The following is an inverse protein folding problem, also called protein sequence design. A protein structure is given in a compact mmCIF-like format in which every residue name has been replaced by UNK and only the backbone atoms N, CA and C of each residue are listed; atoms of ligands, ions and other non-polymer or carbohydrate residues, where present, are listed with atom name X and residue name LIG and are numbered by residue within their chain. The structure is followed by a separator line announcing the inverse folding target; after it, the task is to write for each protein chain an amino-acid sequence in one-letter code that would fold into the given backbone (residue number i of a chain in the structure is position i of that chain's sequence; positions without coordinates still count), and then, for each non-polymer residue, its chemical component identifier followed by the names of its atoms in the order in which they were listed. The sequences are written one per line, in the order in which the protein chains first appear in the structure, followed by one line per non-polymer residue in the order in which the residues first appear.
data_IF_304605356605
#
_entry.id   IF_304605356605
#
_cell.length_a   1.000
_cell.length_b   1.000
_cell.length_c   1.000
_cell.angle_alpha   90.00
_cell.angle_beta   90.00
_cell.angle_gamma   90.00
#
_symmetry.space_group_name_H-M   'P 1'
#
loop_
_entity.id
_entity.type
_entity.pdbx_description
1 polymer ?
#
# COMPACT_ATOMS: atom_id res chain seq x y z
N UNK A 1 22.27 19.14 -6.00
CA UNK A 1 21.28 18.82 -6.84
C UNK A 1 22.27 17.25 -7.56
N UNK A 2 21.27 16.25 -7.72
CA UNK A 2 22.03 15.15 -8.34
C UNK A 2 21.56 15.11 -9.63
N UNK A 3 21.80 15.28 -10.78
CA UNK A 3 21.23 14.81 -12.15
C UNK A 3 21.73 13.35 -12.74
N UNK A 4 20.72 12.48 -12.35
CA UNK A 4 20.81 11.06 -12.61
C UNK A 4 20.64 11.11 -13.94
N UNK A 5 21.23 10.74 -15.11
CA UNK A 5 20.91 10.66 -16.18
C UNK A 5 21.95 12.15 -17.34
N UNK A 6 23.31 12.53 -16.37
CA UNK A 6 24.37 13.42 -17.36
C UNK A 6 25.18 12.33 -16.99
N UNK A 7 26.04 12.52 -18.55
CA UNK A 7 27.10 11.72 -19.07
C UNK A 7 28.40 12.49 -18.85
N UNK A 8 29.47 12.57 -17.79
CA UNK A 8 30.20 13.18 -18.04
C UNK A 8 30.95 13.17 -19.18
N UNK A 9 32.37 13.79 -19.69
CA UNK A 9 32.99 14.00 -21.23
C UNK A 9 33.45 12.52 -21.25
N UNK A 10 33.54 11.95 -20.16
CA UNK A 10 34.15 10.62 -20.81
C UNK A 10 32.83 9.68 -20.81
N UNK A 11 33.48 9.72 -22.80
CA UNK A 11 32.70 8.13 -23.48
C UNK A 11 32.77 6.66 -22.56
N UNK A 12 31.52 6.20 -22.34
CA UNK A 12 31.40 4.88 -21.54
C UNK A 12 31.33 5.03 -20.33
N UNK A 13 30.30 5.99 -19.60
CA UNK A 13 29.98 6.09 -18.18
C UNK A 13 29.30 4.30 -17.93
N UNK A 14 29.17 3.27 -17.26
CA UNK A 14 28.16 2.73 -16.67
C UNK A 14 27.05 3.17 -15.47
N UNK A 15 26.47 4.81 -15.83
CA UNK A 15 26.10 4.73 -14.72
C UNK A 15 24.94 5.50 -15.16
N UNK A 16 23.84 6.54 -14.80
CA UNK A 16 22.64 7.26 -14.95
C UNK A 16 21.26 6.60 -15.47
N UNK A 17 21.08 5.49 -14.99
CA UNK A 17 19.95 4.90 -14.81
C UNK A 17 19.01 5.08 -13.68
N UNK A 18 18.01 5.82 -14.05
CA UNK A 18 16.97 6.59 -12.21
C UNK A 18 15.29 5.99 -13.07
N UNK A 19 14.15 5.54 -12.02
CA UNK A 19 13.45 5.18 -12.07
C UNK A 19 12.44 5.88 -12.83
N UNK A 20 12.09 7.01 -12.88
CA UNK A 20 11.35 8.03 -13.51
C UNK A 20 11.47 8.24 -15.07
N UNK A 21 12.83 7.65 -15.54
CA UNK A 21 13.37 7.77 -16.81
C UNK A 21 13.82 6.54 -17.53
N UNK A 22 13.53 5.69 -16.54
CA UNK A 22 13.05 3.83 -17.38
C UNK A 22 11.15 3.64 -17.05
N UNK A 23 10.99 4.55 -16.52
CA UNK A 23 9.45 4.50 -16.41
C UNK A 23 8.74 5.43 -17.82
N UNK A 24 9.26 6.45 -18.13
CA UNK A 24 8.86 7.25 -19.33
C UNK A 24 9.48 6.77 -20.71
N UNK A 25 10.65 5.79 -20.44
CA UNK A 25 11.10 5.15 -21.69
C UNK A 25 10.35 3.70 -21.96
N UNK A 26 9.45 3.27 -21.47
CA UNK A 26 8.34 2.25 -20.89
C UNK A 26 9.95 1.00 -20.92
N UNK A 27 11.05 0.73 -20.44
CA UNK A 27 12.19 0.10 -19.89
C UNK A 27 11.68 -0.51 -19.06
N UNK A 28 11.72 -1.85 -18.57
CA UNK A 28 11.05 -3.08 -17.47
C UNK A 28 9.95 -2.84 -17.13
N UNK A 29 9.23 -2.20 -18.57
CA UNK A 29 7.94 -2.22 -18.07
C UNK A 29 6.91 -3.51 -17.60
N UNK A 30 7.54 -4.46 -18.04
CA UNK A 30 7.13 -5.52 -17.28
C UNK A 30 7.35 -5.97 -15.31
N UNK A 31 8.48 -5.17 -15.33
CA UNK A 31 8.89 -5.47 -13.82
C UNK A 31 8.38 -3.82 -12.98
N UNK A 32 7.42 -3.23 -13.67
CA UNK A 32 6.88 -2.31 -12.95
C UNK A 32 5.78 -2.51 -11.92
N UNK A 33 5.84 -1.63 -10.72
CA UNK A 33 4.80 -1.42 -10.17
C UNK A 33 3.71 0.13 -10.08
N UNK A 34 2.90 -0.05 -10.15
CA UNK A 34 2.09 1.27 -10.06
C UNK A 34 1.14 1.14 -9.09
N UNK A 35 0.90 1.99 -8.12
CA UNK A 35 0.54 2.21 -6.83
C UNK A 35 -0.23 3.63 -6.54
N UNK A 36 -1.45 3.52 -5.80
CA UNK A 36 -1.89 4.50 -5.74
C UNK A 36 -1.23 5.19 -4.36
N UNK A 37 -1.00 6.47 -4.14
CA UNK A 37 -0.34 7.77 -2.91
C UNK A 37 -1.56 6.87 -1.77
N UNK A 38 -2.91 5.59 -1.27
CA UNK A 38 -3.09 5.39 -0.50
C UNK A 38 -2.65 3.93 -0.83
N UNK A 39 -2.14 3.41 -1.49
CA UNK A 39 -1.71 2.08 -1.73
C UNK A 39 -0.66 1.54 -1.20
N UNK A 40 -0.21 0.15 -1.14
CA UNK A 40 0.89 -0.02 -0.45
C UNK A 40 1.66 -1.21 -1.57
N UNK A 41 3.06 -1.26 -1.24
CA UNK A 41 4.36 -2.30 -1.96
C UNK A 41 4.92 -3.14 -0.60
N UNK A 42 4.86 -4.12 -0.41
CA UNK A 42 5.56 -5.06 0.08
C UNK A 42 6.69 -5.60 -0.10
N UNK A 43 7.71 -5.63 -0.45
CA UNK A 43 8.75 -6.79 -1.01
C UNK A 43 10.03 -5.89 -1.42
N UNK A 44 10.23 -7.28 -1.94
CA UNK A 44 11.80 -6.81 -3.17
C UNK A 44 11.66 -6.16 -4.32
N UNK A 45 13.10 -4.98 -3.99
CA UNK A 45 13.25 -4.36 -5.21
C UNK A 45 14.69 -4.72 -5.78
N UNK A 46 14.57 -5.38 -7.36
CA UNK A 46 15.70 -5.71 -8.29
C UNK A 46 16.73 -4.64 -8.61
N UNK A 47 17.59 -4.99 -8.34
CA UNK A 47 18.45 -3.76 -9.34
C UNK A 47 18.49 -4.39 -11.00
N UNK A 48 18.06 -3.56 -11.78
CA UNK A 48 18.30 -3.19 -12.91
C UNK A 48 18.93 -4.00 -13.81
N UNK A 49 20.03 -3.99 -13.15
CA UNK A 49 21.26 -4.59 -13.71
C UNK A 49 21.18 -6.52 -14.27
N UNK A 50 19.79 -6.74 -13.24
CA UNK A 50 19.39 -8.33 -12.93
C UNK A 50 18.32 -8.85 -13.72
N UNK A 51 17.90 -7.67 -14.73
CA UNK A 51 16.56 -7.77 -15.50
C UNK A 51 16.83 -9.27 -16.62
N UNK A 52 17.97 -9.35 -16.78
CA UNK A 52 18.00 -11.10 -17.64
C UNK A 52 18.45 -12.21 -17.16
N UNK A 53 18.13 -12.16 -15.30
CA UNK A 53 18.19 -13.24 -14.31
C UNK A 53 17.40 -13.03 -13.43
N UNK A 54 16.31 -12.08 -13.66
CA UNK A 54 14.90 -12.00 -12.99
C UNK A 54 13.30 -12.57 -14.16
N UNK A 55 12.62 -12.85 -12.93
CA UNK A 55 10.87 -12.58 -14.08
C UNK A 55 10.05 -11.36 -13.37
N UNK A 56 9.20 -11.41 -14.06
CA UNK A 56 8.00 -10.65 -13.98
C UNK A 56 7.31 -10.28 -12.84
N UNK A 57 7.69 -10.92 -11.98
CA UNK A 57 7.39 -11.24 -10.38
C UNK A 57 8.69 -10.56 -10.00
N UNK A 58 9.62 -10.08 -10.14
CA UNK A 58 10.80 -10.00 -9.50
C UNK A 58 10.63 -8.17 -10.00
N UNK A 59 10.05 -6.88 -9.04
CA UNK A 59 9.95 -5.85 -9.62
C UNK A 59 11.15 -5.20 -8.87
N UNK A 60 10.88 -3.69 -10.29
CA UNK A 60 12.28 -3.26 -10.39
C UNK A 60 12.30 -2.10 -10.12
N UNK A 61 10.75 -1.35 -10.22
CA UNK A 61 10.91 0.22 -9.97
C UNK A 61 9.30 0.09 -9.52
N UNK A 62 8.90 0.77 -8.66
CA UNK A 62 7.42 1.02 -7.94
C UNK A 62 6.93 2.67 -8.51
N UNK A 63 6.26 3.04 -8.95
CA UNK A 63 5.83 4.52 -9.00
C UNK A 63 4.35 4.32 -8.29
N UNK A 64 4.13 5.72 -7.50
CA UNK A 64 3.48 6.14 -6.87
C UNK A 64 3.01 6.97 -7.08
N UNK A 65 1.33 7.12 -7.50
CA UNK A 65 0.74 8.06 -7.96
C UNK A 65 -0.56 8.26 -7.17
N UNK A 66 -0.64 9.80 -7.37
CA UNK A 66 -2.38 10.10 -7.30
C UNK A 66 -3.25 10.64 -8.32
N UNK A 67 -4.35 10.01 -8.40
CA UNK A 67 -5.02 10.20 -10.14
C UNK A 67 -5.78 11.75 -9.76
N UNK A 68 -5.83 12.36 -8.91
CA UNK A 68 -5.79 13.73 -8.98
C UNK A 68 -4.89 14.75 -9.08
N UNK A 69 -3.51 14.16 -9.31
CA UNK A 69 -2.22 14.74 -9.35
C UNK A 69 -1.55 14.11 -10.28
N UNK A 70 -1.61 14.62 -11.70
CA UNK A 70 -0.83 14.15 -12.75
C UNK A 70 0.85 14.45 -12.73
N UNK A 71 1.19 14.85 -11.85
CA UNK A 71 2.73 15.56 -12.06
C UNK A 71 3.17 15.64 -10.72
N UNK A 72 3.17 14.61 -9.48
CA UNK A 72 3.43 14.28 -8.39
C UNK A 72 3.86 12.95 -8.09
N UNK A 73 4.31 12.33 -9.04
CA UNK A 73 4.38 11.06 -8.90
C UNK A 73 6.34 10.68 -8.53
N UNK A 74 5.70 9.70 -7.47
CA UNK A 74 7.28 9.20 -6.93
C UNK A 74 7.71 8.12 -7.63
N UNK A 75 9.26 7.45 -8.04
CA UNK A 75 9.68 6.68 -8.00
C UNK A 75 10.46 6.15 -7.92
N UNK A 76 10.82 4.82 -7.15
CA UNK A 76 11.47 3.77 -6.09
C UNK A 76 11.81 3.10 -6.76
N UNK A 77 13.28 2.92 -6.82
CA UNK A 77 14.28 1.46 -7.50
C UNK A 77 15.71 0.92 -6.30
N UNK A 78 16.02 0.05 -6.61
CA UNK A 78 17.24 -0.25 -6.24
C UNK A 78 18.41 0.43 -7.13
N UNK A 79 19.51 1.12 -6.92
CA UNK A 79 20.65 1.63 -7.60
C UNK A 79 21.78 0.96 -7.23
N UNK A 80 22.08 -0.69 -7.44
CA UNK A 80 22.61 -1.29 -7.77
C UNK A 80 23.76 -1.56 -8.81
N UNK A 81 24.85 -1.28 -8.25
CA UNK A 81 26.37 -0.88 -8.46
C UNK A 81 26.89 -2.21 -9.40
N UNK A 82 26.64 -2.74 -10.17
CA UNK A 82 27.14 -3.84 -11.06
C UNK A 82 26.83 -3.73 -12.16
N UNK A 83 27.43 -4.86 -13.13
CA UNK A 83 27.36 -4.48 -14.64
C UNK A 83 27.41 -3.39 -15.47
N UNK A 84 26.31 -3.39 -16.03
CA UNK A 84 26.34 -2.07 -16.80
C UNK A 84 25.90 -0.71 -15.97
N UNK A 85 25.58 -0.50 -14.85
CA UNK A 85 25.62 0.16 -13.64
C UNK A 85 26.55 0.29 -13.02
N UNK A 86 27.91 -0.03 -12.83
CA UNK A 86 28.75 -0.38 -12.09
C UNK A 86 29.85 0.83 -11.72
N UNK A 87 29.64 1.69 -12.22
CA UNK A 87 30.44 3.57 -12.01
C UNK A 87 29.49 4.09 -11.58
N UNK A 88 28.28 3.95 -11.03
CA UNK A 88 27.62 4.40 -10.22
C UNK A 88 27.95 5.25 -8.85
N UNK A 89 28.27 6.38 -8.79
CA UNK A 89 28.74 6.96 -7.81
C UNK A 89 27.58 7.46 -7.04
N UNK A 90 26.76 8.34 -7.32
CA UNK A 90 25.63 9.01 -6.27
C UNK A 90 24.65 7.95 -5.66
N UNK A 91 24.34 7.24 -4.65
CA UNK A 91 23.56 6.69 -4.14
C UNK A 91 23.68 5.49 -4.35
N UNK A 92 25.16 4.59 -4.70
CA UNK A 92 25.68 3.43 -4.79
C UNK A 92 25.06 2.23 -4.04
N UNK A 93 24.52 1.18 -4.01
CA UNK A 93 23.88 0.23 -3.53
C UNK A 93 22.85 0.93 -2.77
N UNK A 94 22.12 2.04 -3.00
CA UNK A 94 21.15 2.31 -2.17
C UNK A 94 19.67 2.63 -2.90
N UNK A 95 18.70 2.46 -1.88
CA UNK A 95 17.19 2.69 -2.47
C UNK A 95 16.92 4.55 -2.93
N UNK A 96 16.54 4.42 -3.92
CA UNK A 96 16.53 5.85 -4.56
C UNK A 96 15.36 6.09 -4.73
N UNK A 97 15.32 7.60 -4.04
CA UNK A 97 13.20 7.82 -4.71
C UNK A 97 14.08 9.12 -5.53
N UNK A 98 13.13 9.16 -6.50
CA UNK A 98 12.58 10.00 -7.69
C UNK A 98 11.16 10.83 -8.28
N UNK A 99 11.61 12.24 -8.19
CA UNK A 99 10.54 12.64 -8.63
C UNK A 99 10.92 13.21 -10.33
N UNK A 100 9.49 13.81 -10.90
CA UNK A 100 9.90 14.10 -12.20
C UNK A 100 8.73 15.55 -12.21
N UNK A 101 9.14 16.06 -13.34
CA UNK A 101 8.26 17.27 -13.72
C UNK A 101 7.38 16.44 -15.26
N UNK A 102 6.19 17.09 -15.00
CA UNK A 102 4.92 16.91 -15.41
C UNK A 102 4.48 15.30 -15.82
N UNK A 103 3.86 14.67 -16.38
CA UNK A 103 2.91 13.65 -16.83
C UNK A 103 4.06 12.45 -16.96
N UNK A 104 3.87 11.30 -16.53
CA UNK A 104 5.27 10.36 -16.76
C UNK A 104 5.39 10.15 -17.97
N UNK A 105 4.89 10.14 -18.64
CA UNK A 105 5.42 9.95 -20.57
C UNK A 105 5.53 10.90 -21.70
N UNK A 106 6.11 12.23 -20.71
CA UNK A 106 6.59 13.39 -21.05
C UNK A 106 7.78 14.01 -20.68
N UNK A 107 8.42 14.08 -21.81
CA UNK A 107 9.90 14.12 -21.90
C UNK A 107 10.33 15.81 -21.17
N UNK A 108 10.87 15.63 -19.74
CA UNK A 108 11.14 16.42 -18.97
C UNK A 108 12.02 16.07 -17.87
N UNK A 109 12.66 17.25 -17.03
CA UNK A 109 13.86 16.59 -16.16
C UNK A 109 13.21 16.06 -14.78
N UNK A 110 13.86 14.65 -14.62
CA UNK A 110 14.13 14.45 -13.43
C UNK A 110 14.80 14.47 -12.01
N UNK A 111 14.37 14.05 -10.59
CA UNK A 111 15.32 14.53 -9.72
C UNK A 111 15.25 13.61 -8.25
N UNK A 112 16.86 13.28 -8.14
CA UNK A 112 16.84 12.53 -6.68
C UNK A 112 16.17 13.32 -5.52
N UNK A 113 15.31 12.91 -4.88
CA UNK A 113 14.51 13.04 -3.46
C UNK A 113 15.37 12.39 -2.57
N UNK A 114 15.53 11.34 -2.55
CA UNK A 114 16.19 10.62 -1.32
C UNK A 114 17.02 9.53 -1.81
N UNK A 115 18.11 9.07 -1.05
CA UNK A 115 19.35 8.09 -1.36
C UNK A 115 18.91 6.89 0.12
N UNK A 116 18.97 6.32 -0.13
CA UNK A 116 17.95 5.17 1.18
C UNK A 116 19.01 4.24 1.58
N UNK A 117 19.49 4.26 2.23
CA UNK A 117 20.72 2.88 3.03
C UNK A 117 19.67 1.97 3.80
N UNK A 118 19.98 0.49 3.84
CA UNK A 118 19.86 -0.47 4.58
C UNK A 118 18.96 0.41 6.02
N UNK A 119 17.49 0.50 6.72
CA UNK A 119 17.59 0.62 7.59
C UNK A 119 17.28 2.10 7.86
N UNK A 120 17.15 2.64 6.64
CA UNK A 120 16.75 4.35 6.76
C UNK A 120 15.30 4.65 6.07
N UNK A 121 14.71 5.17 5.99
CA UNK A 121 13.05 5.63 5.86
C UNK A 121 12.71 7.00 5.05
N UNK A 122 12.04 7.25 4.42
CA UNK A 122 11.51 8.54 3.81
C UNK A 122 10.39 8.62 3.70
N UNK A 123 9.73 10.19 4.00
CA UNK A 123 8.36 10.26 3.79
C UNK A 123 8.39 11.27 2.26
N UNK A 124 7.38 11.26 1.62
CA UNK A 124 7.87 11.76 0.48
C UNK A 124 5.96 12.55 0.48
N UNK A 125 5.69 13.55 0.17
CA UNK A 125 4.55 14.04 -0.21
C UNK A 125 3.99 14.13 -1.48
N UNK A 126 2.73 13.39 -1.93
CA UNK A 126 2.79 13.42 -3.09
C UNK A 126 0.93 14.10 -2.77
N UNK A 127 1.00 15.00 -3.48
CA UNK A 127 -0.71 15.87 -3.43
C UNK A 127 -0.81 16.52 -2.13
N UNK A 128 -0.02 16.95 -1.05
CA UNK A 128 -0.04 16.60 0.28
C UNK A 128 -0.40 15.79 0.78
N UNK A 129 -0.19 14.52 0.43
CA UNK A 129 -0.62 13.18 1.24
C UNK A 129 0.71 12.86 1.50
N UNK A 130 1.30 11.98 2.92
CA UNK A 130 2.19 11.57 3.18
C UNK A 130 2.09 10.31 2.71
N UNK A 131 3.15 9.57 1.66
CA UNK A 131 3.79 8.41 2.18
C UNK A 131 4.73 7.39 2.15
N UNK A 132 4.81 6.47 3.54
CA UNK A 132 6.49 6.22 4.16
C UNK A 132 7.07 5.62 3.12
N UNK A 133 8.08 5.48 2.75
CA UNK A 133 9.10 4.49 2.09
C UNK A 133 10.22 4.32 3.20
N UNK A 134 10.49 2.86 3.52
CA UNK A 134 11.15 2.33 4.45
C UNK A 134 11.70 1.41 3.93
N UNK A 135 13.37 1.33 3.87
CA UNK A 135 14.14 0.63 3.40
C UNK A 135 14.81 -0.70 4.37
N UNK A 136 14.01 -2.02 4.19
CA UNK A 136 14.64 -3.17 5.61
C UNK A 136 15.71 -3.65 5.59
N UNK A 137 16.26 -3.79 4.30
CA UNK A 137 17.32 -4.57 4.01
C UNK A 137 17.83 -4.56 2.65
N UNK A 138 19.08 -4.46 2.32
CA UNK A 138 19.70 -3.88 1.13
C UNK A 138 20.77 -5.05 0.91
N UNK A 139 20.72 -6.44 0.10
CA UNK A 139 21.46 -7.64 -0.38
C UNK A 139 22.30 -7.72 -1.63
N UNK A 140 22.83 -6.21 -1.58
CA UNK A 140 24.02 -6.09 -2.99
C UNK A 140 24.85 -7.20 -3.23
N UNK A 141 25.26 -7.83 -2.63
CA UNK A 141 25.86 -9.50 -3.04
C UNK A 141 25.31 -10.40 -3.40
N UNK A 142 23.97 -10.44 -2.80
CA UNK A 142 23.43 -11.62 -3.66
C UNK A 142 22.79 -11.50 -5.07
N UNK A 143 22.56 -12.41 -5.80
CA UNK A 143 22.36 -13.49 -7.26
C UNK A 143 20.89 -13.85 -7.32
N UNK A 144 19.99 -12.73 -7.87
CA UNK A 144 19.96 -11.55 -8.28
C UNK A 144 19.99 -10.64 -6.83
N UNK A 145 20.68 -9.58 -6.89
CA UNK A 145 20.99 -8.77 -5.91
C UNK A 145 19.11 -7.68 -5.39
N UNK A 146 19.39 -7.66 -4.27
CA UNK A 146 17.79 -6.70 -4.33
C UNK A 146 17.84 -6.14 -2.93
N UNK A 147 16.61 -4.89 -3.09
CA UNK A 147 16.21 -4.32 -1.47
C UNK A 147 14.79 -4.56 -1.24
N UNK A 148 15.20 -5.02 0.38
CA UNK A 148 13.08 -4.88 0.54
C UNK A 148 12.63 -3.69 0.85
N UNK A 149 11.24 -3.47 0.81
CA UNK A 149 10.59 -1.82 0.87
C UNK A 149 9.27 -2.30 1.24
N UNK A 150 9.56 -1.50 2.02
CA UNK A 150 8.05 -0.83 2.39
C UNK A 150 7.91 0.48 2.01
N UNK A 151 6.23 0.52 1.23
CA UNK A 151 5.46 1.66 1.03
C UNK A 151 4.19 1.51 1.40
N UNK A 152 3.80 2.54 2.03
CA UNK A 152 2.51 2.63 2.48
C UNK A 152 2.10 3.92 3.24
N UNK A 153 1.31 3.46 4.08
CA UNK A 153 0.30 4.78 4.92
C UNK A 153 1.42 5.32 6.33
N UNK A 154 1.19 6.43 6.52
CA UNK A 154 1.58 7.02 7.53
C UNK A 154 1.22 7.32 8.72
N UNK A 155 -0.35 7.18 8.40
CA UNK A 155 -1.42 7.34 9.33
C UNK A 155 -2.87 6.52 9.14
N UNK A 156 -3.54 6.61 10.06
CA UNK A 156 -4.63 5.77 10.02
C UNK A 156 -5.53 6.64 8.55
N UNK A 157 -6.01 7.28 8.97
CA UNK A 157 -6.80 8.09 7.67
C UNK A 157 -6.41 7.86 5.95
N UNK A 158 -4.96 6.86 6.22
CA UNK A 158 -4.88 6.62 4.71
C UNK A 158 -5.29 5.00 4.61
N UNK A 159 -5.62 4.56 5.78
CA UNK A 159 -6.14 3.45 5.88
C UNK A 159 -7.59 2.94 5.75
N UNK A 160 -8.31 4.13 5.35
CA UNK A 160 -10.02 3.86 5.69
C UNK A 160 -10.44 3.72 4.27
N UNK A 161 -11.06 2.59 4.33
CA UNK A 161 -11.77 2.14 3.20
C UNK A 161 -12.86 2.93 3.27
N UNK A 162 -13.71 3.85 3.75
CA UNK A 162 -14.92 4.63 3.81
C UNK A 162 -16.21 3.08 4.36
N UNK A 163 -15.79 2.12 5.19
CA UNK A 163 -16.38 1.32 5.93
C UNK A 163 -16.69 1.92 7.07
N UNK A 164 -17.35 2.38 7.84
CA UNK A 164 -18.18 3.31 9.24
C UNK A 164 -18.32 2.18 10.21
N UNK A 165 -17.96 1.05 10.21
CA UNK A 165 -18.10 -0.10 10.89
C UNK A 165 -16.70 -0.63 11.03
N UNK A 166 -16.06 -0.48 10.73
CA UNK A 166 -14.52 -0.97 10.99
C UNK A 166 -13.44 0.52 11.00
N UNK A 167 -13.02 0.07 11.86
CA UNK A 167 -11.25 0.87 12.04
C UNK A 167 -10.17 0.67 11.23
N UNK A 168 -9.75 0.84 10.68
CA UNK A 168 -8.32 0.58 9.68
C UNK A 168 -7.18 1.61 10.52
N UNK A 169 -6.07 0.25 11.13
CA UNK A 169 -5.13 1.41 11.79
C UNK A 169 -3.88 1.13 10.62
N UNK A 170 -3.00 2.22 10.52
CA UNK A 170 -1.92 2.62 10.16
C UNK A 170 -0.63 1.89 11.06
N UNK A 171 0.00 0.47 10.67
CA UNK A 171 0.79 0.03 11.65
C UNK A 171 2.23 1.12 10.92
N UNK A 172 2.45 1.94 11.43
CA UNK A 172 3.72 2.78 11.24
C UNK A 172 5.31 2.57 11.47
N UNK A 173 5.10 1.10 11.53
CA UNK A 173 6.88 0.36 11.23
C UNK A 173 6.82 -0.42 10.22
N UNK A 174 5.55 -0.90 9.74
CA UNK A 174 5.67 -1.69 8.71
C UNK A 174 4.62 -0.32 7.46
N UNK A 175 4.88 0.79 7.96
CA UNK A 175 3.59 1.52 6.40
C UNK A 175 2.64 -0.03 5.84
N UNK A 176 2.17 -0.40 6.58
CA UNK A 176 1.34 -0.98 6.00
C UNK A 176 -0.41 -1.11 6.78
N UNK A 177 -1.61 -0.69 6.17
CA UNK A 177 -2.88 -0.94 7.12
C UNK A 177 -2.89 -2.38 7.50
N UNK A 178 -3.40 -2.51 8.97
CA UNK A 178 -3.74 -3.49 9.97
C UNK A 178 -5.12 -3.76 9.20
N UNK A 179 -5.19 -5.19 9.33
CA UNK A 179 -7.03 -5.47 8.84
C UNK A 179 -8.10 -4.58 9.68
N UNK A 180 -9.23 -3.96 9.21
CA UNK A 180 -10.12 -3.57 10.00
C UNK A 180 -10.26 -4.55 11.24
N UNK A 181 -10.25 -3.69 12.33
CA UNK A 181 -11.05 -3.69 13.61
C UNK A 181 -12.57 -3.86 13.72
N UNK A 182 -13.41 -4.52 14.11
CA UNK A 182 -15.04 -3.71 13.89
C UNK A 182 -14.82 -2.86 15.18
N UNK A 183 -15.62 -1.27 15.07
CA UNK A 183 -16.05 -0.25 15.80
C UNK A 183 -16.68 -1.07 17.01
N UNK A 184 -16.10 -0.71 18.50
CA UNK A 184 -16.71 -1.02 19.38
C UNK A 184 -17.92 -0.22 19.55
N UNK A 185 -18.72 -0.69 20.51
CA UNK A 185 -20.17 0.13 21.04
C UNK A 185 -20.03 0.87 22.13
N UNK A 186 -19.89 2.09 22.44
CA UNK A 186 -19.60 3.18 23.42
C UNK A 186 -20.75 3.00 24.58
N UNK A 187 -21.73 1.97 24.93
CA UNK A 187 -22.61 1.50 25.55
C UNK A 187 -22.66 0.35 26.45
N UNK A 188 -21.19 -0.74 26.11
CA UNK A 188 -21.17 -1.64 26.65
C UNK A 188 -19.03 -2.05 26.31
N UNK A 189 -18.85 -1.56 25.41
CA UNK A 189 -17.16 -2.06 24.80
C UNK A 189 -17.23 -3.05 23.94
N UNK A 190 -18.58 -3.66 23.88
CA UNK A 190 -18.45 -5.00 22.90
C UNK A 190 -17.83 -4.47 21.27
N UNK A 191 -17.45 -5.61 20.86
CA UNK A 191 -17.21 -5.24 19.26
C UNK A 191 -17.90 -5.80 18.28
N UNK A 192 -18.60 -5.24 17.70
CA UNK A 192 -19.98 -5.55 16.49
C UNK A 192 -19.66 -6.60 15.61
N UNK A 193 -19.52 -7.63 16.49
CA UNK A 193 -19.55 -9.38 16.39
C UNK A 193 -20.69 -10.04 16.01
N UNK A 194 -21.95 -9.69 15.78
CA UNK A 194 -22.89 -10.10 15.70
C UNK A 194 -23.90 -10.33 16.45
N UNK A 195 -23.62 -9.88 18.38
CA UNK A 195 -24.71 -9.63 19.17
C UNK A 195 -25.10 -8.12 18.60
N UNK A 196 -24.30 -6.90 18.68
CA UNK A 196 -24.30 -6.05 18.27
C UNK A 196 -23.95 -5.82 16.77
N UNK A 197 -24.98 -4.93 16.05
CA UNK A 197 -24.96 -5.19 14.44
C UNK A 197 -24.58 -3.36 14.57
N UNK A 198 -23.44 -2.90 13.52
CA UNK A 198 -23.10 -1.94 12.68
C UNK A 198 -24.15 -1.81 11.55
N UNK A 199 -24.65 -0.48 12.22
CA UNK A 199 -25.50 0.37 10.83
C UNK A 199 -24.24 0.82 9.81
N UNK A 200 -24.19 0.62 8.65
CA UNK A 200 -23.06 0.74 7.79
C UNK A 200 -23.85 2.15 7.12
N UNK A 201 -24.72 2.52 7.24
CA UNK A 201 -25.14 4.16 6.69
C UNK A 201 -24.91 5.17 7.84
N UNK A 202 -24.55 4.91 8.91
CA UNK A 202 -23.97 5.84 10.12
C UNK A 202 -23.46 5.43 11.02
N UNK A 203 -22.60 4.65 10.62
CA UNK A 203 -21.25 4.06 11.60
C UNK A 203 -22.03 3.16 13.29
N UNK A 204 -23.48 3.82 13.45
CA UNK A 204 -23.85 3.36 15.03
C UNK A 204 -23.47 1.93 15.29
N UNK A 205 -23.07 1.28 16.35
CA UNK A 205 -23.60 0.33 16.58
C UNK A 205 -25.01 -0.21 17.36
N UNK A 206 -25.76 -0.73 16.55
CA UNK A 206 -27.15 -0.96 16.90
C UNK A 206 -27.63 -2.12 17.73
N UNK A 207 -27.41 -2.68 18.97
CA UNK A 207 -27.77 -3.68 19.55
C UNK A 207 -29.17 -4.48 19.31
N UNK A 208 -29.19 -5.71 19.16
CA UNK A 208 -30.00 -6.87 18.41
C UNK A 208 -30.67 -6.83 20.05
N UNK A 209 -32.06 -6.02 20.10
CA UNK A 209 -32.80 -6.60 20.98
C UNK A 209 -33.34 -7.73 21.20
N UNK A 210 -32.78 -8.77 21.54
CA UNK A 210 -33.22 -10.42 21.35
C UNK A 210 -34.13 -9.99 22.44
N UNK A 211 -35.16 -10.39 22.39
CA UNK A 211 -36.26 -10.37 23.30
C UNK A 211 -35.33 -11.45 24.54
N UNK A 212 -35.64 -10.73 26.08
CA UNK A 212 -35.10 -11.19 27.15
C UNK A 212 -35.45 -12.77 27.28
N UNK A 213 -34.61 -13.42 27.03
CA UNK A 213 -34.56 -15.00 27.98
C UNK A 213 -33.91 -15.01 29.08
N UNK A 214 -34.55 -14.37 30.32
CA UNK A 214 -34.29 -15.18 31.49
C UNK A 214 -35.37 -16.87 31.41
N UNK A 215 -34.17 -17.29 31.18
CA UNK A 215 -35.44 -19.11 30.97
C UNK A 215 -35.63 -19.51 32.11
N UNK A 216 -36.79 -19.19 32.22
CA UNK A 216 -38.01 -19.54 33.52
C UNK A 216 -39.05 -20.51 33.14
N UNK A 217 -38.71 -21.03 31.95
CA UNK A 217 -39.49 -22.85 32.13
C UNK A 217 -40.81 -22.55 31.17
N UNK A 218 -41.38 -21.57 30.84
CA UNK A 218 -42.81 -21.51 30.41
C UNK A 218 -43.44 -21.28 29.17
N UNK A 219 -44.09 -22.40 28.72
CA UNK A 219 -43.88 -21.99 27.06
C UNK A 219 -45.12 -20.79 26.69
N UNK A 220 -44.55 -19.47 26.01
CA UNK A 220 -45.30 -19.08 25.13
C UNK A 220 -45.77 -19.58 24.03
N UNK A 221 -46.97 -19.72 23.92
CA UNK A 221 -47.81 -19.97 22.48
C UNK A 221 -48.01 -19.10 21.91
N UNK A 222 -47.20 -19.31 20.48
CA UNK A 222 -47.38 -18.42 19.18
C UNK A 222 -48.84 -18.05 18.81
N UNK A 223 -49.18 -17.49 18.91
CA UNK A 223 -50.49 -17.09 18.20
C UNK A 223 -50.04 -16.25 16.94
N UNK A 224 -49.88 -16.51 15.69
CA UNK A 224 -49.95 -16.37 14.37
C UNK A 224 -51.16 -16.02 13.46
N UNK A 225 -51.71 -15.10 13.81
CA UNK A 225 -53.23 -15.02 12.92
C UNK A 225 -53.61 -15.50 11.50
N UNK A 226 -53.70 -17.32 11.54
CA UNK A 226 -54.38 -17.51 10.17
C UNK A 226 -55.79 -18.35 10.75
N UNK A 227 -56.69 -17.98 9.95
CA UNK A 227 -57.60 -18.53 9.44
C UNK A 227 -58.44 -19.69 10.11
N UNK A 228 -59.81 -20.13 11.37
CA UNK A 228 -60.58 -20.38 11.40
C UNK A 228 -61.27 -21.73 10.54
N UNK A 229 -60.62 -23.09 10.29
CA UNK A 229 -61.25 -23.92 10.01
C UNK A 229 -61.30 -24.81 10.75
N UNK A 230 -62.62 -25.40 11.51
CA UNK A 230 -62.83 -26.62 12.06
C UNK A 230 -62.41 -27.74 12.21
N UNK A 231 -61.60 -28.48 11.98
CA UNK A 231 -61.97 -30.19 12.04
C UNK A 231 -61.75 -30.84 13.38
N UNK A 232 -63.50 -30.83 13.28
CA UNK A 232 -64.31 -31.85 14.68
C UNK A 232 -63.59 -32.56 15.00
N UNK A 233 -62.84 -33.35 16.56
CA UNK A 233 -63.09 -34.55 17.03
C UNK A 233 -64.10 -35.24 17.97
N UNK A 234 -64.87 -36.50 18.12
CA UNK A 234 -65.74 -36.50 18.17
C UNK A 234 -64.98 -36.91 20.02
N UNK A 235 -65.79 -37.14 20.86
CA UNK A 235 -65.91 -37.86 21.81
C UNK A 235 -67.43 -38.48 21.88
#
# INVERSE_FOLDING_TARGET
SGFMGYSYSQDDQNMCFNAAKNWQLGWYSDRHVDISVDGTFNGNLYGITTYTTTSANEKMIVRINDPACSTCDIYVSFNHDSGFNSDTGEGQNRVMVHTKQERPNVYKQSYVVAKLASGSAHVAMINGKPTGINVLNINATANPAYATVLIGCMNDGQCEEGDLCTTNTCNVTTNQCEAPVDVTCSNDGDVCNGHDVCNRSNGQCETLTVEEYCDDGNPVSYAFGGEMRRGSVLA
#
